data_IF_821380688925
#
_entry.id   IF_821380688925
#
_cell.length_a   1.000
_cell.length_b   1.000
_cell.length_c   1.000
_cell.angle_alpha   90.00
_cell.angle_beta   90.00
_cell.angle_gamma   90.00
#
_symmetry.space_group_name_H-M   'P 1'
#
loop_
_entity.id
_entity.type
_entity.pdbx_description
1 polymer ?
#
# COMPACT_ATOMS: atom_id res chain seq x y z
N UNK A 1 1.62 20.12 6.29
CA UNK A 1 2.44 20.06 5.65
C UNK A 1 1.95 18.58 4.71
N UNK A 2 2.06 18.59 3.48
CA UNK A 2 1.52 17.56 2.78
C UNK A 2 2.91 17.30 2.03
N UNK A 3 3.36 15.86 2.66
CA UNK A 3 4.31 14.53 1.60
C UNK A 3 3.58 13.65 0.39
N UNK A 4 3.74 14.43 -1.04
CA UNK A 4 3.35 13.65 -1.49
C UNK A 4 4.11 13.66 -3.03
N UNK A 5 4.16 12.70 -3.80
CA UNK A 5 4.98 12.88 -4.84
C UNK A 5 4.01 13.42 -6.16
N UNK A 6 5.04 14.12 -7.54
CA UNK A 6 4.82 15.15 -8.13
C UNK A 6 3.41 14.32 -9.12
N UNK A 7 2.73 15.04 -9.57
CA UNK A 7 1.60 14.15 -10.24
C UNK A 7 0.42 13.49 -9.16
N UNK A 8 0.27 14.05 -8.35
CA UNK A 8 -0.53 13.10 -7.28
C UNK A 8 -2.13 13.74 -7.62
N UNK A 9 -2.26 14.40 -8.72
CA UNK A 9 -3.20 14.34 -8.87
C UNK A 9 -4.28 13.59 -9.79
N UNK A 10 -3.21 12.75 -10.34
CA UNK A 10 -3.74 11.41 -11.27
C UNK A 10 -4.00 9.95 -10.92
N UNK A 11 -3.69 10.53 -9.04
CA UNK A 11 -4.17 9.00 -8.74
C UNK A 11 -5.90 9.22 -8.24
N UNK A 12 -6.56 10.09 -8.84
CA UNK A 12 -7.80 10.04 -8.79
C UNK A 12 -8.57 9.65 -10.28
N UNK A 13 -7.67 9.57 -11.18
CA UNK A 13 -8.46 8.47 -11.84
C UNK A 13 -8.06 7.31 -11.78
N UNK A 14 -7.53 6.43 -10.97
CA UNK A 14 -7.52 5.24 -10.03
C UNK A 14 -8.75 4.94 -9.64
N UNK A 15 -10.41 6.13 -9.85
CA UNK A 15 -11.40 5.98 -8.95
C UNK A 15 -12.24 6.01 -10.01
N UNK A 16 -11.86 5.47 -11.22
CA UNK A 16 -13.12 5.83 -12.43
C UNK A 16 -13.40 4.12 -12.88
N UNK A 17 -14.83 3.74 -13.30
CA UNK A 17 -14.85 2.44 -13.70
C UNK A 17 -14.15 2.09 -15.01
N UNK A 18 -13.00 1.48 -14.82
CA UNK A 18 -11.76 0.86 -15.69
C UNK A 18 -11.33 -0.48 -15.06
N UNK A 19 -10.18 -1.08 -16.34
CA UNK A 19 -9.60 -1.69 -15.96
C UNK A 19 -8.44 -2.00 -15.09
N UNK A 20 -8.12 -3.02 -14.28
CA UNK A 20 -6.93 -2.80 -13.51
C UNK A 20 -5.83 -2.23 -14.52
N UNK A 21 -5.68 -2.87 -15.63
CA UNK A 21 -4.52 -2.37 -16.32
C UNK A 21 -4.00 -1.11 -16.91
N UNK A 22 -5.66 -0.49 -17.99
CA UNK A 22 -5.51 0.62 -18.34
C UNK A 22 -5.17 2.15 -16.71
N UNK A 23 -5.52 1.29 -15.66
CA UNK A 23 -5.06 2.40 -14.38
C UNK A 23 -3.73 2.07 -13.69
N UNK A 24 -3.38 1.13 -14.18
CA UNK A 24 -1.93 1.36 -13.64
C UNK A 24 -0.97 1.28 -14.55
N UNK A 25 -1.61 0.90 -16.19
CA UNK A 25 -0.86 2.11 -17.31
C UNK A 25 -0.64 3.83 -17.29
N UNK A 26 -1.39 4.34 -16.55
CA UNK A 26 -2.02 5.22 -16.66
C UNK A 26 -1.30 5.84 -15.40
N UNK A 27 -1.32 5.46 -14.11
CA UNK A 27 -0.18 5.85 -12.77
C UNK A 27 0.98 5.61 -13.13
N UNK A 28 1.50 4.51 -14.55
CA UNK A 28 2.84 4.50 -14.86
C UNK A 28 3.16 5.74 -16.22
N UNK A 29 2.72 6.12 -17.04
CA UNK A 29 2.65 7.08 -17.63
C UNK A 29 2.78 8.26 -17.07
N UNK A 30 1.98 8.42 -16.15
CA UNK A 30 1.72 10.16 -15.16
C UNK A 30 2.83 9.84 -14.30
N UNK A 31 3.89 9.26 -13.93
CA UNK A 31 4.95 9.00 -13.03
C UNK A 31 4.05 8.99 -11.59
N UNK A 32 2.62 8.76 -11.24
CA UNK A 32 2.10 9.05 -10.25
C UNK A 32 2.28 7.84 -8.88
N UNK A 33 3.83 7.87 -8.86
CA UNK A 33 4.05 6.94 -7.86
C UNK A 33 5.30 7.31 -6.96
N UNK A 34 5.16 6.55 -5.69
CA UNK A 34 6.55 7.11 -4.72
C UNK A 34 7.81 6.38 -5.44
N UNK A 35 7.48 5.32 -5.29
CA UNK A 35 8.34 3.75 -6.31
C UNK A 35 8.18 2.87 -7.21
N UNK A 36 8.93 3.02 -8.03
CA UNK A 36 8.73 1.49 -8.89
C UNK A 36 9.38 1.00 -8.95
N UNK A 37 9.18 -0.44 -8.49
CA UNK A 37 10.12 -1.78 -8.18
C UNK A 37 10.64 -2.68 -9.56
N UNK A 38 11.66 -3.12 -9.44
CA UNK A 38 12.08 -4.02 -10.51
C UNK A 38 11.36 -4.66 -11.21
N UNK A 39 10.22 -5.05 -10.55
CA UNK A 39 8.90 -6.03 -11.78
C UNK A 39 8.12 -5.34 -12.04
N UNK A 40 8.33 -4.02 -12.02
CA UNK A 40 7.45 -2.85 -12.29
C UNK A 40 6.11 -2.82 -11.56
N UNK A 41 6.25 -3.54 -10.08
CA UNK A 41 5.05 -2.88 -9.21
C UNK A 41 5.28 -1.70 -8.94
N UNK A 42 3.96 -0.65 -8.23
CA UNK A 42 4.35 0.62 -8.12
C UNK A 42 3.68 0.59 -6.60
N UNK A 43 4.31 1.66 -5.56
CA UNK A 43 3.88 1.92 -4.37
C UNK A 43 4.03 3.72 -4.74
N UNK A 44 2.69 3.34 -3.87
CA UNK A 44 2.23 5.11 -3.41
C UNK A 44 2.54 5.00 -2.10
N UNK A 45 2.65 6.65 -1.73
CA UNK A 45 2.72 6.94 -0.51
C UNK A 45 2.54 8.14 -0.51
N UNK A 46 1.45 8.65 0.46
CA UNK A 46 1.14 9.99 0.17
C UNK A 46 0.38 10.57 2.02
N UNK A 47 0.84 11.74 2.64
CA UNK A 47 0.54 11.96 3.73
C UNK A 47 0.31 13.61 3.68
N UNK A 48 -0.79 13.63 4.51
CA UNK A 48 -0.89 15.61 4.57
C UNK A 48 -1.07 15.34 6.57
N UNK A 49 -0.61 15.96 7.22
CA UNK A 49 -0.13 16.57 8.16
C UNK A 49 -1.01 17.92 8.62
N UNK A 50 -0.94 17.97 9.59
CA UNK A 50 -1.68 19.41 10.48
C UNK A 50 -0.74 19.84 11.56
N UNK A 51 0.47 20.54 11.50
CA UNK A 51 1.23 20.69 12.47
C UNK A 51 2.23 19.32 12.52
N UNK A 52 2.22 18.52 13.54
CA UNK A 52 2.65 17.38 13.67
C UNK A 52 1.81 16.01 14.21
N UNK A 53 0.57 16.20 13.61
CA UNK A 53 -0.48 15.61 13.69
C UNK A 53 -1.17 15.37 12.37
N UNK A 54 -1.06 13.85 12.23
CA UNK A 54 -1.54 12.98 10.98
C UNK A 54 -3.27 13.56 10.70
N UNK A 55 -3.60 14.13 9.35
CA UNK A 55 -4.40 14.32 9.38
C UNK A 55 -5.13 13.12 8.28
N UNK A 56 -4.13 12.70 7.44
CA UNK A 56 -4.61 12.03 6.39
C UNK A 56 -3.32 10.93 5.62
N UNK A 57 -3.83 9.91 4.91
CA UNK A 57 -3.07 9.07 4.16
C UNK A 57 -3.64 8.26 3.39
N UNK A 58 -3.02 7.96 2.11
CA UNK A 58 -2.95 7.29 1.17
C UNK A 58 -1.81 6.61 1.18
N UNK A 59 -1.58 5.19 1.11
CA UNK A 59 -0.61 3.83 0.70
C UNK A 59 -0.68 3.01 -0.05
N UNK A 60 -0.62 2.88 -1.01
CA UNK A 60 -1.56 2.19 -1.76
C UNK A 60 -0.31 1.00 -3.01
N UNK A 61 -0.69 -0.11 -2.75
CA UNK A 61 0.56 -0.97 -3.78
C UNK A 61 -0.15 -1.41 -5.21
N UNK A 62 0.61 -1.15 -6.52
CA UNK A 62 -0.33 -1.45 -7.53
C UNK A 62 0.85 -2.60 -8.03
N UNK A 63 0.78 -4.22 -8.30
CA UNK A 63 1.39 -4.84 -8.94
C UNK A 63 1.49 -4.94 -10.45
N UNK A 64 2.68 -5.16 -11.33
CA UNK A 64 2.01 -5.19 -11.99
C UNK A 64 1.57 -5.82 -13.46
N UNK A 65 -0.03 -5.38 -14.16
CA UNK A 65 -0.53 -6.00 -14.22
C UNK A 65 -0.22 -7.12 -15.68
N UNK A 66 0.98 -6.78 -16.22
CA UNK A 66 1.84 -7.86 -17.29
C UNK A 66 2.85 -7.46 -16.52
N UNK A 67 3.96 -9.04 -16.20
CA UNK A 67 5.51 -8.94 -16.09
C UNK A 67 5.85 -8.80 -17.71
N UNK A 68 5.94 -7.42 -17.99
CA UNK A 68 6.30 -7.29 -19.54
C UNK A 68 7.63 -7.49 -19.56
N UNK A 69 8.69 -6.93 -18.78
CA UNK A 69 9.98 -7.23 -18.33
C UNK A 69 10.88 -8.47 -17.90
N UNK A 70 9.73 -9.26 -17.58
CA UNK A 70 9.76 -10.50 -17.25
C UNK A 70 9.48 -11.46 -18.13
N UNK A 71 8.95 -11.37 -19.27
CA UNK A 71 8.36 -11.75 -20.25
C UNK A 71 9.82 -11.33 -22.12
N UNK A 72 10.53 -9.94 -21.54
CA UNK A 72 11.16 -9.79 -22.15
C UNK A 72 12.43 -10.04 -21.47
N UNK A 73 12.67 -9.63 -20.64
CA UNK A 73 14.26 -10.89 -19.77
C UNK A 73 14.07 -11.72 -18.71
N UNK A 74 13.90 -12.65 -19.97
CA UNK A 74 13.07 -13.64 -18.36
C UNK A 74 14.45 -14.17 -17.72
N UNK A 75 15.83 -14.28 -18.35
CA UNK A 75 16.55 -14.81 -17.82
C UNK A 75 17.32 -13.92 -16.58
N UNK A 76 17.06 -12.60 -16.65
CA UNK A 76 17.47 -12.01 -15.19
C UNK A 76 16.40 -11.84 -14.17
N UNK A 77 15.45 -12.35 -14.00
CA UNK A 77 14.30 -12.62 -13.22
C UNK A 77 14.05 -14.36 -12.62
N UNK A 78 14.45 -15.30 -13.87
CA UNK A 78 14.39 -16.41 -13.49
C UNK A 78 15.51 -17.27 -12.86
N UNK A 79 16.82 -15.97 -12.84
CA UNK A 79 18.15 -16.22 -12.27
C UNK A 79 18.27 -15.65 -11.24
N UNK A 80 17.91 -14.60 -10.85
CA UNK A 80 17.41 -14.12 -9.41
C UNK A 80 15.91 -14.41 -8.49
N UNK A 81 16.23 -15.52 -7.63
CA UNK A 81 15.20 -16.08 -6.56
C UNK A 81 14.53 -15.07 -6.04
N UNK A 82 15.23 -14.12 -6.00
CA UNK A 82 14.17 -12.69 -5.17
C UNK A 82 13.49 -12.79 -5.75
N UNK A 83 12.74 -12.56 -7.11
CA UNK A 83 11.45 -12.10 -7.72
C UNK A 83 10.62 -13.49 -7.97
N UNK A 84 10.86 -14.88 -7.38
CA UNK A 84 10.07 -16.06 -7.34
C UNK A 84 8.61 -16.01 -7.51
N UNK A 85 8.96 -14.64 -6.03
CA UNK A 85 7.35 -14.32 -4.88
C UNK A 85 6.39 -13.71 -6.29
N UNK A 86 6.41 -13.01 -7.18
CA UNK A 86 5.66 -12.25 -7.89
C UNK A 86 5.75 -12.33 -9.20
N UNK A 87 6.43 -13.48 -9.82
CA UNK A 87 6.41 -13.78 -11.52
C UNK A 87 5.70 -14.74 -11.41
N UNK A 88 4.77 -15.47 -10.64
CA UNK A 88 4.39 -17.11 -11.11
C UNK A 88 3.17 -16.56 -12.04
N UNK A 89 3.05 -16.99 -12.82
CA UNK A 89 2.05 -17.11 -13.84
C UNK A 89 0.52 -17.32 -13.15
N UNK A 90 0.14 -18.05 -12.04
CA UNK A 90 -1.16 -18.26 -10.91
C UNK A 90 -1.46 -17.33 -10.19
N UNK A 91 -0.39 -16.04 -9.82
CA UNK A 91 -0.15 -14.89 -9.18
C UNK A 91 -1.83 -14.23 -9.96
N UNK A 92 -2.73 -13.70 -9.55
CA UNK A 92 -3.98 -12.64 -9.97
C UNK A 92 -3.47 -11.03 -9.51
N UNK A 93 -2.83 -9.89 -9.80
CA UNK A 93 -2.17 -8.82 -9.40
C UNK A 93 -3.40 -8.57 -9.34
N UNK A 94 -3.61 -7.20 -8.01
CA UNK A 94 -4.68 -6.74 -7.69
C UNK A 94 -3.90 -5.62 -6.81
N UNK A 95 -4.87 -4.52 -6.71
CA UNK A 95 -4.36 -3.40 -5.76
C UNK A 95 -4.50 -3.51 -4.45
N UNK A 96 -3.68 -3.26 -3.76
CA UNK A 96 -3.90 -2.98 -2.29
C UNK A 96 -4.05 -1.53 -1.45
N UNK A 97 -4.27 -0.81 -0.85
CA UNK A 97 -4.30 0.26 -0.04
C UNK A 97 -4.93 0.32 1.51
N UNK A 98 -3.87 0.75 1.92
CA UNK A 98 -4.01 1.35 3.40
C UNK A 98 -4.63 2.87 3.08
N UNK A 99 -5.49 3.50 3.84
CA UNK A 99 -6.38 4.62 4.10
C UNK A 99 -6.42 5.16 5.34
N UNK A 100 -6.29 6.35 5.88
CA UNK A 100 -6.47 6.94 6.79
C UNK A 100 -6.70 8.32 6.17
N UNK A 101 -8.46 8.69 7.03
CA UNK A 101 -8.72 10.01 7.01
C UNK A 101 -9.52 10.45 8.51
N UNK A 102 -8.62 11.36 9.15
CA UNK A 102 -9.38 12.05 10.70
C UNK A 102 -10.42 12.61 10.33
N UNK A 103 -11.10 13.61 9.28
CA UNK A 103 -11.90 14.17 8.82
C UNK A 103 -13.27 13.61 9.36
N UNK A 104 -14.39 14.24 10.07
CA UNK A 104 -15.25 13.37 10.58
C UNK A 104 -16.86 13.88 9.43
N UNK A 105 -16.56 14.15 8.51
CA UNK A 105 -17.16 14.19 7.64
C UNK A 105 -17.11 12.58 6.77
N UNK A 106 -15.99 12.41 6.50
CA UNK A 106 -15.57 11.35 5.80
C UNK A 106 -15.91 9.86 6.58
N UNK A 107 -15.87 10.09 7.95
CA UNK A 107 -15.48 8.74 8.96
C UNK A 107 -17.13 8.41 9.19
N UNK A 108 -17.98 6.77 8.84
CA UNK A 108 -18.95 6.23 9.59
C UNK A 108 -18.64 5.04 10.10
N UNK A 109 -18.65 4.93 11.02
CA UNK A 109 -18.62 3.92 12.03
C UNK A 109 -18.99 2.68 11.55
N UNK A 110 -18.09 1.85 11.42
CA UNK A 110 -18.04 0.05 10.59
C UNK A 110 -17.99 0.57 8.75
N UNK A 111 -18.62 1.31 8.40
CA UNK A 111 -18.53 1.11 6.89
C UNK A 111 -17.50 2.21 6.36
N UNK A 112 -16.98 3.31 6.80
CA UNK A 112 -16.00 3.93 6.44
C UNK A 112 -15.31 4.35 7.69
N UNK A 113 -14.33 3.02 8.05
CA UNK A 113 -13.01 3.66 9.29
C UNK A 113 -12.49 4.49 8.88
N UNK A 114 -11.82 5.08 10.23
CA UNK A 114 -10.88 6.27 9.74
C UNK A 114 -9.51 5.74 9.14
N UNK A 115 -9.36 4.60 9.44
CA UNK A 115 -8.05 3.74 8.89
C UNK A 115 -8.64 2.17 8.51
N UNK A 116 -8.91 2.19 7.63
CA UNK A 116 -9.12 0.59 6.66
C UNK A 116 -7.90 0.57 5.50
N UNK A 117 -8.04 -1.26 5.30
CA UNK A 117 -7.43 -2.08 3.78
C UNK A 117 -8.43 -2.19 3.03
N UNK A 118 -8.25 -1.68 1.84
CA UNK A 118 -8.90 -2.10 0.64
C UNK A 118 -8.39 -2.86 -0.01
N UNK A 119 -8.58 -3.93 -0.06
CA UNK A 119 -7.92 -5.19 -1.61
C UNK A 119 -8.97 -4.95 -2.79
N UNK A 120 -7.96 -5.20 -3.87
CA UNK A 120 -8.96 -4.31 -4.91
C UNK A 120 -9.43 -3.24 -5.22
N UNK A 121 -10.51 -2.96 -6.02
CA UNK A 121 -11.19 -2.01 -6.54
C UNK A 121 -12.44 -2.04 -6.39
N UNK A 122 -13.38 -2.86 -5.06
CA UNK A 122 -13.95 -3.14 -4.60
C UNK A 122 -14.22 -1.89 -4.02
N UNK A 123 -15.84 -1.27 -3.89
CA UNK A 123 -15.83 0.50 -3.28
C UNK A 123 -16.17 -0.27 -1.91
N UNK A 124 -17.10 -1.00 -1.56
CA UNK A 124 -17.30 -1.19 -0.34
C UNK A 124 -15.93 -2.05 0.68
N UNK A 125 -14.64 -2.88 0.13
CA UNK A 125 -13.98 -3.19 0.66
C UNK A 125 -13.15 -2.42 1.38
N UNK A 126 -13.84 -2.62 3.06
CA UNK A 126 -13.39 -1.28 4.07
C UNK A 126 -13.05 -1.89 5.09
N UNK A 127 -12.00 -2.93 5.13
CA UNK A 127 -11.77 -3.73 6.19
C UNK A 127 -10.99 -2.58 7.50
N UNK A 128 -11.83 -2.44 8.96
CA UNK A 128 -10.90 -1.63 9.19
C UNK A 128 -10.03 -2.07 9.94
N UNK A 129 -8.70 -1.38 10.08
CA UNK A 129 -7.34 -1.57 10.65
C UNK A 129 -6.98 -0.24 12.05
N UNK A 130 -6.48 -1.45 13.04
CA UNK A 130 -6.07 -0.90 14.60
C UNK A 130 -5.68 0.81 14.60
N UNK A 131 -4.86 1.26 13.42
CA UNK A 131 -4.11 2.53 13.57
C UNK A 131 -3.55 3.38 11.70
N UNK A 132 -3.64 4.26 11.89
CA UNK A 132 -2.30 4.31 10.70
C UNK A 132 -1.29 4.05 10.37
N UNK A 133 -0.86 3.90 8.90
CA UNK A 133 0.64 2.62 9.30
C UNK A 133 1.99 4.54 8.77
N UNK A 134 3.20 4.17 9.30
CA UNK A 134 3.74 5.17 8.93
C UNK A 134 4.66 4.04 7.66
N UNK A 135 5.32 5.02 6.89
CA UNK A 135 5.91 4.60 5.37
C UNK A 135 6.91 3.06 6.04
N UNK A 136 7.62 3.15 7.06
CA UNK A 136 8.28 1.84 7.17
C UNK A 136 7.71 0.46 7.18
N UNK A 137 6.32 0.58 8.39
CA UNK A 137 5.45 -0.01 8.43
C UNK A 137 4.88 -0.71 7.12
N UNK A 138 4.33 0.26 6.25
CA UNK A 138 3.99 0.17 5.17
C UNK A 138 4.91 -0.80 3.92
N UNK A 139 6.35 -0.22 4.30
CA UNK A 139 7.19 -0.94 2.84
C UNK A 139 7.72 -2.22 3.98
N UNK A 140 7.26 -2.50 5.01
CA UNK A 140 7.53 -3.90 5.67
C UNK A 140 6.39 -4.58 5.61
N UNK A 141 5.96 -4.49 5.14
CA UNK A 141 4.64 -5.04 5.05
C UNK A 141 4.52 -5.31 3.52
N UNK A 142 5.16 -4.88 2.82
CA UNK A 142 4.95 -5.43 1.36
C UNK A 142 5.96 -6.02 1.01
N UNK A 143 7.06 -5.85 1.66
CA UNK A 143 8.57 -6.93 1.31
C UNK A 143 8.46 -7.91 2.37
N UNK A 144 7.76 -8.23 3.21
CA UNK A 144 7.34 -9.70 4.22
C UNK A 144 6.37 -10.37 3.31
N UNK A 145 5.43 -9.71 2.74
CA UNK A 145 4.07 -10.43 2.16
C UNK A 145 4.15 -10.34 0.59
N UNK A 146 4.70 -9.88 0.09
CA UNK A 146 4.84 -9.71 -1.55
C UNK A 146 6.55 -10.39 -2.39
N UNK A 147 7.47 -9.54 -1.25
CA UNK A 147 8.49 -9.70 -2.18
C UNK A 147 9.65 -10.84 -0.79
N UNK A 148 8.78 -12.07 -0.38
CA UNK A 148 9.24 -12.50 0.84
C UNK A 148 10.62 -13.37 0.78
N UNK A 149 11.10 -13.49 -0.68
CA UNK A 149 12.62 -14.09 -0.59
C UNK A 149 13.30 -13.10 -1.04
N UNK A 150 13.15 -12.02 -1.35
CA UNK A 150 13.80 -10.56 -0.84
C UNK A 150 13.93 -10.27 0.62
N UNK A 151 12.72 -10.31 1.42
CA UNK A 151 13.22 -9.97 2.65
C UNK A 151 13.71 -10.50 3.24
N UNK A 152 13.79 -11.96 3.54
CA UNK A 152 14.77 -13.21 4.11
C UNK A 152 15.46 -13.14 3.88
N UNK A 153 16.43 -12.22 2.78
CA UNK A 153 17.73 -12.45 2.06
C UNK A 153 18.31 -10.85 3.25
N UNK A 154 17.09 -10.08 3.41
CA UNK A 154 17.86 -8.40 3.00
C UNK A 154 17.18 -7.55 4.17
N UNK A 155 16.57 -7.96 4.77
CA UNK A 155 15.83 -7.76 5.96
C UNK A 155 16.57 -6.96 6.96
N UNK A 156 17.44 -7.54 7.50
CA UNK A 156 18.55 -7.46 8.60
C UNK A 156 19.32 -6.17 8.22
N UNK A 157 19.03 -5.63 6.86
CA UNK A 157 20.05 -4.41 7.01
C UNK A 157 19.28 -3.16 6.23
N UNK A 158 17.74 -3.31 6.76
CA UNK A 158 16.73 -2.39 6.84
C UNK A 158 16.85 -1.68 7.82
N UNK A 159 16.93 -0.41 8.04
CA UNK A 159 16.63 0.21 9.36
C UNK A 159 15.57 -0.10 9.95
N UNK A 160 15.82 -0.12 11.13
CA UNK A 160 14.82 -0.67 11.91
C UNK A 160 14.16 0.79 12.63
N UNK A 161 12.74 0.77 12.58
CA UNK A 161 12.01 2.50 12.77
C UNK A 161 10.93 1.55 14.07
N UNK A 162 10.88 1.96 15.12
CA UNK A 162 9.81 1.94 15.91
C UNK A 162 8.60 2.66 16.08
N UNK A 163 8.47 3.65 15.47
CA UNK A 163 7.92 4.85 15.25
C UNK A 163 6.04 4.27 14.90
N UNK A 164 5.33 4.48 15.19
CA UNK A 164 3.70 4.28 15.31
C UNK A 164 2.63 6.00 15.54
N UNK A 165 2.22 5.51 14.88
CA UNK A 165 0.95 6.56 14.97
C UNK A 165 -0.39 5.79 16.04
N UNK A 166 -0.72 6.59 17.01
CA UNK A 166 -2.10 6.35 17.85
C UNK A 166 -3.25 5.53 17.06
N UNK A 167 -3.95 4.52 17.85
CA UNK A 167 -4.94 3.84 17.64
C UNK A 167 -6.00 5.07 17.00
N UNK A 168 -7.04 4.34 16.13
CA UNK A 168 -8.16 5.24 15.27
C UNK A 168 -9.37 4.40 15.56
N UNK A 169 -8.76 2.59 15.99
CA UNK A 169 -10.27 2.24 15.38
C UNK A 169 -11.07 1.87 17.30
N UNK A 170 -12.44 1.99 16.68
CA UNK A 170 -13.37 2.37 17.95
C UNK A 170 -13.70 0.67 17.90
N UNK A 171 -14.49 0.71 19.30
CA UNK A 171 -15.16 -0.79 19.47
C UNK A 171 -16.09 -1.02 18.42
N UNK A 172 -17.00 -0.48 18.11
CA UNK A 172 -17.65 -1.08 16.83
C UNK A 172 -17.25 -1.88 15.99
N UNK A 173 -15.83 -1.56 15.49
CA UNK A 173 -15.02 -2.20 14.59
C UNK A 173 -14.13 -3.12 14.80
N UNK A 174 -13.62 -2.93 16.36
CA UNK A 174 -13.30 -4.46 17.21
C UNK A 174 -14.25 -5.33 16.95
N UNK A 175 -15.96 -5.50 16.68
CA UNK A 175 -16.39 -6.61 16.75
C UNK A 175 -16.60 -7.00 15.17
N UNK A 176 -15.81 -6.63 13.96
CA UNK A 176 -15.33 -7.20 12.77
C UNK A 176 -14.55 -7.90 12.76
N UNK A 177 -13.86 -8.40 11.33
CA UNK A 177 -12.59 -9.00 10.79
C UNK A 177 -11.95 -7.50 10.83
N UNK A 178 -10.99 -7.32 11.47
CA UNK A 178 -10.24 -6.01 11.30
C UNK A 178 -8.47 -6.35 11.25
N UNK A 179 -7.67 -5.57 10.85
CA UNK A 179 -6.36 -5.72 10.98
C UNK A 179 -5.68 -4.74 11.76
N UNK A 180 -5.43 -5.72 12.85
CA UNK A 180 -4.10 -5.06 13.83
C UNK A 180 -2.59 -4.80 13.15
N UNK A 181 -2.12 -3.82 13.58
CA UNK A 181 -1.14 -3.09 13.09
C UNK A 181 -0.14 -3.63 14.98
N UNK A 182 1.22 -3.66 14.53
CA UNK A 182 2.14 -3.50 15.27
C UNK A 182 1.65 -2.30 16.17
N UNK A 183 1.65 -2.61 17.37
CA UNK A 183 1.23 -1.37 18.51
C UNK A 183 3.62 -0.59 18.71
N UNK A 184 3.91 0.63 18.35
CA UNK A 184 4.83 1.05 18.56
C UNK A 184 4.95 0.76 20.86
N UNK A 185 6.04 0.06 20.80
CA UNK A 185 7.39 0.05 22.08
C UNK A 185 6.88 1.32 22.45
N UNK A 186 6.16 1.45 23.48
CA UNK A 186 6.16 2.70 24.38
C UNK A 186 7.88 2.71 24.84
N UNK A 187 8.39 3.36 24.74
CA UNK A 187 10.07 3.61 25.51
C UNK A 187 9.46 3.73 26.78
#
# INVERSE_FOLDING_TARGET
MEIIFPRAEHVSIAIKDRAYSEIYEHLTQERAYSVKMPDGALIQMMYVFEGSVLERHRLAFFPAPHLEEFQNNPEIYLEDEIYADVIARSIVPFPLRFDYDARADVYKEVEHPRSHLSLGQYENCRIPVTSPLTPSRFIDFILRNFYHTAFRRYADQLPAFSDAFSESIVRAERNVVHVQIPVGATR
#
